data_IF_451000479537
#
_entry.id   IF_451000479537
#
_cell.length_a   1.000
_cell.length_b   1.000
_cell.length_c   1.000
_cell.angle_alpha   90.00
_cell.angle_beta   90.00
_cell.angle_gamma   90.00
#
_symmetry.space_group_name_H-M   'P 1'
#
loop_
_entity.id
_entity.type
_entity.pdbx_description
1 polymer ?
#
# COMPACT_ATOMS: atom_id res chain seq x y z
N UNK A 1 10.26 3.59 8.38
CA UNK A 1 10.12 4.11 6.83
C UNK A 1 8.66 5.50 6.82
N UNK A 2 8.86 6.51 5.77
CA UNK A 2 8.14 7.56 5.73
C UNK A 2 7.48 7.35 3.94
N UNK A 3 5.95 6.79 3.94
CA UNK A 3 5.25 6.90 2.70
C UNK A 3 4.67 8.32 2.36
N UNK A 4 4.62 8.53 1.24
CA UNK A 4 3.22 9.58 0.83
C UNK A 4 2.01 8.61 0.64
N UNK A 5 0.94 9.56 0.91
CA UNK A 5 -0.26 9.15 0.82
C UNK A 5 -1.05 10.12 0.13
N UNK A 6 -2.13 9.70 -1.34
CA UNK A 6 -2.83 10.98 -2.11
C UNK A 6 -4.25 9.92 -1.16
N UNK A 7 -4.79 11.07 -0.83
CA UNK A 7 -6.12 10.98 -0.44
C UNK A 7 -7.22 11.53 -1.68
N UNK A 8 -7.80 10.88 -1.97
CA UNK A 8 -9.48 11.48 -2.79
C UNK A 8 -10.67 10.98 -2.28
N UNK A 9 -11.53 12.07 -2.87
CA UNK A 9 -13.36 12.26 -1.99
C UNK A 9 -13.67 11.56 -3.37
N UNK A 10 -14.81 10.67 -3.33
CA UNK A 10 -15.57 9.93 -4.11
C UNK A 10 -17.02 10.59 -3.10
N UNK A 11 -17.48 11.54 -4.73
CA UNK A 11 -18.83 12.23 -4.33
C UNK A 11 -20.03 10.78 -4.65
N UNK A 12 -19.97 10.01 -5.37
CA UNK A 12 -20.70 9.16 -5.90
C UNK A 12 -21.00 7.71 -4.81
N UNK A 13 -19.90 7.26 -3.83
CA UNK A 13 -20.05 6.63 -2.99
C UNK A 13 -20.27 7.37 -1.28
N UNK A 14 -19.99 8.34 -1.75
CA UNK A 14 -19.44 9.12 -0.27
C UNK A 14 -18.17 8.77 0.29
N UNK A 15 -17.48 8.26 -0.06
CA UNK A 15 -15.97 7.80 0.68
C UNK A 15 -14.82 8.86 0.49
N UNK A 16 -14.17 8.51 0.77
CA UNK A 16 -12.45 8.86 0.83
C UNK A 16 -11.43 7.62 0.27
N UNK A 17 -11.40 7.19 -0.96
CA UNK A 17 -9.99 6.58 -1.65
C UNK A 17 -8.41 7.07 -0.98
N UNK A 18 -7.92 6.19 -0.81
CA UNK A 18 -5.96 6.28 -0.64
C UNK A 18 -5.57 5.87 -1.34
N UNK A 19 -4.19 6.14 -1.98
CA UNK A 19 -2.92 5.17 -2.49
C UNK A 19 -2.11 5.89 -1.98
N UNK A 20 -1.06 4.57 -2.18
CA UNK A 20 0.77 4.98 -2.38
C UNK A 20 1.33 5.17 -3.36
N UNK A 21 1.78 5.89 -3.86
CA UNK A 21 2.76 6.30 -4.99
C UNK A 21 4.48 4.77 -4.99
N UNK A 22 4.60 5.33 -4.13
CA UNK A 22 5.74 4.56 -3.91
C UNK A 22 5.44 2.95 -3.67
N UNK A 23 4.20 2.39 -3.65
CA UNK A 23 4.21 1.02 -3.49
C UNK A 23 2.99 0.64 -4.38
N UNK A 24 3.38 0.25 -5.84
CA UNK A 24 2.39 -0.07 -6.73
C UNK A 24 1.18 -1.11 -6.37
N UNK A 25 -0.06 -0.53 -6.65
CA UNK A 25 -1.02 -1.39 -5.90
C UNK A 25 -1.30 -1.39 -4.39
N UNK A 26 -0.71 -0.59 -3.61
CA UNK A 26 -1.39 -0.77 -2.65
C UNK A 26 -2.35 0.62 -2.54
N UNK A 27 -3.73 -0.03 -2.75
CA UNK A 27 -4.26 1.23 -1.63
C UNK A 27 -5.58 1.11 -0.65
N UNK A 28 -6.39 2.10 -0.69
CA UNK A 28 -7.76 1.15 0.17
C UNK A 28 -8.08 2.69 0.57
N UNK A 29 -9.66 2.73 1.22
CA UNK A 29 -10.61 3.32 1.33
C UNK A 29 -11.35 3.01 2.91
N UNK A 30 -12.44 4.70 3.46
CA UNK A 30 -12.67 4.58 4.24
C UNK A 30 -14.08 5.35 4.16
N UNK A 31 -14.72 5.56 5.14
CA UNK A 31 -15.80 6.28 5.22
C UNK A 31 -15.80 7.99 5.54
N UNK A 32 -14.02 8.26 6.30
CA UNK A 32 -13.86 9.16 6.69
C UNK A 32 -12.16 9.32 6.18
N UNK A 33 -11.56 10.54 5.86
CA UNK A 33 -10.38 10.87 5.62
C UNK A 33 -9.43 10.18 6.66
N UNK A 34 -9.53 9.87 7.59
CA UNK A 34 -8.87 9.44 9.26
C UNK A 34 -8.97 8.26 9.24
N UNK A 35 -9.89 7.15 8.32
CA UNK A 35 -10.01 5.66 8.25
C UNK A 35 -9.70 5.25 7.23
N UNK A 36 -9.48 5.62 5.73
CA UNK A 36 -8.74 5.91 4.81
C UNK A 36 -7.15 5.68 5.22
N UNK A 37 -6.60 6.61 5.72
CA UNK A 37 -5.35 6.91 6.34
C UNK A 37 -4.84 6.01 7.38
N UNK A 38 -5.79 5.35 8.57
CA UNK A 38 -5.81 4.24 9.11
C UNK A 38 -5.65 2.96 8.37
N UNK A 39 -6.37 2.47 7.60
CA UNK A 39 -6.67 1.21 6.92
C UNK A 39 -5.56 1.25 5.42
N UNK A 40 -5.24 2.47 5.18
CA UNK A 40 -3.74 2.27 4.15
C UNK A 40 -2.20 2.11 5.11
N UNK A 41 -2.51 2.39 6.39
CA UNK A 41 -1.47 2.38 7.23
C UNK A 41 -1.15 0.35 7.24
N UNK A 42 -2.17 -0.20 7.37
CA UNK A 42 -2.34 -1.46 7.38
C UNK A 42 -1.83 -1.99 5.92
N UNK A 43 -2.68 -1.50 5.37
CA UNK A 43 -2.52 -2.03 4.12
C UNK A 43 -0.65 -1.74 3.49
N UNK A 44 -0.17 -0.80 4.01
CA UNK A 44 1.09 -0.81 3.58
C UNK A 44 2.18 -1.77 4.60
N UNK A 45 1.76 -1.62 5.57
CA UNK A 45 2.37 -2.76 6.88
C UNK A 45 2.35 -4.55 5.97
N UNK A 46 1.12 -4.73 5.67
CA UNK A 46 0.77 -5.98 4.96
C UNK A 46 2.11 -6.45 3.89
N UNK A 47 1.87 -4.88 3.00
CA UNK A 47 2.34 -4.77 1.63
C UNK A 47 4.42 -5.07 1.74
N UNK A 48 4.48 -4.76 3.21
CA UNK A 48 6.13 -4.58 3.66
C UNK A 48 6.42 -6.17 4.10
N UNK A 49 5.64 -6.88 4.44
CA UNK A 49 5.80 -8.17 4.82
C UNK A 49 6.07 -9.22 4.06
N UNK A 50 7.41 -9.97 4.81
CA UNK A 50 8.23 -11.00 3.74
C UNK A 50 7.31 -12.23 3.54
N UNK A 51 7.01 -12.18 2.23
CA UNK A 51 5.99 -13.04 1.73
C UNK A 51 7.15 -14.57 1.14
N UNK A 52 6.77 -15.76 2.23
CA UNK A 52 7.48 -17.07 1.85
C UNK A 52 8.03 -17.22 -0.21
N UNK A 53 9.02 -16.91 -0.21
CA UNK A 53 9.08 -16.97 -1.82
C UNK A 53 8.46 -18.53 -2.04
N UNK A 54 7.88 -19.19 -2.44
CA UNK A 54 7.95 -20.19 -3.32
C UNK A 54 7.89 -20.45 -5.11
N UNK A 55 9.24 -20.69 -5.66
CA UNK A 55 9.55 -20.87 -6.85
C UNK A 55 10.02 -21.87 -7.03
N UNK A 56 10.35 -22.86 -8.19
CA UNK A 56 10.64 -23.97 -8.76
C UNK A 56 12.24 -23.57 -9.86
N UNK A 57 12.66 -22.49 -9.67
CA UNK A 57 13.61 -21.58 -10.40
C UNK A 57 14.41 -21.13 -9.13
N UNK A 58 15.83 -20.90 -9.68
CA UNK A 58 17.10 -20.74 -9.15
C UNK A 58 16.43 -19.08 -8.84
N UNK A 59 16.90 -18.74 -7.33
CA UNK A 59 16.53 -17.72 -6.82
C UNK A 59 18.11 -16.84 -6.54
N UNK A 60 17.83 -15.69 -6.77
CA UNK A 60 19.39 -15.51 -6.28
C UNK A 60 18.73 -13.54 -5.97
N UNK A 61 19.30 -13.15 -4.92
CA UNK A 61 19.31 -12.04 -4.07
C UNK A 61 19.98 -11.17 -4.84
N UNK A 62 19.45 -9.79 -5.12
CA UNK A 62 20.05 -8.83 -5.84
C UNK A 62 19.92 -7.61 -4.58
N UNK A 63 21.03 -7.05 -4.35
CA UNK A 63 21.33 -5.80 -3.89
C UNK A 63 21.35 -4.41 -4.67
N UNK A 64 20.16 -3.57 -4.76
CA UNK A 64 20.51 -2.06 -5.81
C UNK A 64 20.35 -1.16 -4.77
N UNK A 65 21.98 -0.30 -5.10
CA UNK A 65 22.06 1.38 -4.07
C UNK A 65 21.11 2.12 -4.92
N UNK A 66 20.33 2.19 -3.89
CA UNK A 66 19.52 3.63 -4.17
C UNK A 66 20.40 4.95 -4.74
#
# INVERSE_FOLDING_TARGET
>A
MKFRAVVEFDPETKSYGVYCPELPGCASAGDTEQEALANIKEAIALYLEPIPLKSKGKVHEVEVAA
#
